data_IF_925114514339
#
_entry.id   IF_925114514339
#
_cell.length_a   1.000
_cell.length_b   1.000
_cell.length_c   1.000
_cell.angle_alpha   90.00
_cell.angle_beta   90.00
_cell.angle_gamma   90.00
#
_symmetry.space_group_name_H-M   'P 1'
#
loop_
_entity.id
_entity.type
_entity.pdbx_description
1 polymer ?
#
# COMPACT_ATOMS: atom_id res chain seq x y z
N UNK A 1 10.97 17.09 0.73
CA UNK A 1 9.94 16.92 1.38
C UNK A 1 9.47 15.56 1.79
N UNK A 2 8.86 15.53 2.76
CA UNK A 2 8.36 13.90 3.16
C UNK A 2 7.13 13.92 2.27
N UNK A 3 6.72 12.97 2.28
CA UNK A 3 5.89 12.12 1.01
C UNK A 3 4.18 12.59 2.28
N UNK A 4 4.94 11.57 3.95
CA UNK A 4 3.51 11.62 4.28
C UNK A 4 3.05 12.90 5.06
N UNK A 5 4.30 13.86 5.24
CA UNK A 5 4.24 15.58 5.35
C UNK A 5 3.41 16.04 4.27
N UNK A 6 3.49 16.03 3.06
CA UNK A 6 2.67 16.41 2.16
C UNK A 6 1.47 15.99 1.81
N UNK A 7 1.06 14.86 2.40
CA UNK A 7 -0.62 14.18 2.00
C UNK A 7 -1.18 15.11 3.31
N UNK A 8 -0.73 15.09 4.65
CA UNK A 8 -1.41 15.23 5.84
C UNK A 8 -1.44 16.97 5.82
N UNK A 9 -0.95 17.71 5.03
CA UNK A 9 -0.53 19.02 4.95
C UNK A 9 -1.51 19.68 4.06
N UNK A 10 -1.95 18.31 2.50
CA UNK A 10 -2.40 18.92 1.63
C UNK A 10 -3.54 19.43 2.01
N UNK A 11 -4.35 19.68 1.18
CA UNK A 11 -5.96 20.11 1.10
C UNK A 11 -6.80 18.55 0.45
N UNK A 12 -7.59 18.34 1.11
CA UNK A 12 -8.91 17.23 0.93
C UNK A 12 -9.29 16.87 -0.48
N UNK A 13 -9.63 18.19 -0.49
CA UNK A 13 -10.35 18.54 -2.18
C UNK A 13 -9.40 19.58 -2.98
N UNK A 14 -9.34 19.15 -4.47
CA UNK A 14 -9.70 17.97 -5.34
C UNK A 14 -9.38 16.48 -4.60
N UNK A 15 -9.87 15.70 -4.26
CA UNK A 15 -9.21 14.40 -4.07
C UNK A 15 -9.03 14.24 -5.52
N UNK A 16 -7.78 12.82 -5.09
CA UNK A 16 -6.84 12.25 -6.40
C UNK A 16 -7.31 10.96 -6.61
N UNK A 17 -7.42 10.70 -7.96
CA UNK A 17 -7.70 9.58 -8.44
C UNK A 17 -6.55 8.33 -8.19
N UNK A 18 -5.65 8.42 -8.13
CA UNK A 18 -4.45 7.80 -7.84
C UNK A 18 -3.06 8.29 -7.50
N UNK A 19 -2.39 7.16 -6.15
CA UNK A 19 -1.77 8.40 -5.33
C UNK A 19 -0.74 6.61 -5.60
N UNK A 20 0.25 6.77 -5.81
CA UNK A 20 1.64 5.62 -6.04
C UNK A 20 2.25 5.52 -4.60
N UNK A 21 2.47 4.90 -3.89
CA UNK A 21 3.37 4.48 -2.99
C UNK A 21 4.57 3.54 -3.59
N UNK A 22 5.92 3.74 -3.72
CA UNK A 22 7.35 3.42 -3.92
C UNK A 22 8.37 4.75 -3.15
N UNK A 23 8.35 4.00 -2.18
CA UNK A 23 9.10 4.46 -0.98
C UNK A 23 9.97 3.86 -0.60
N UNK A 24 10.92 2.82 -1.05
CA UNK A 24 12.23 1.96 -0.84
C UNK A 24 13.14 3.01 -0.47
N UNK A 25 13.60 2.70 0.65
CA UNK A 25 15.04 3.38 1.17
C UNK A 25 16.04 2.14 1.24
N UNK A 26 16.61 2.00 0.36
CA UNK A 26 17.47 0.40 0.43
C UNK A 26 16.87 -0.35 0.07
N UNK A 27 16.56 -1.67 1.14
CA UNK A 27 15.72 -2.66 1.64
C UNK A 27 14.51 -2.51 2.08
N UNK A 28 14.20 -1.52 2.59
CA UNK A 28 13.33 -1.26 3.76
C UNK A 28 12.53 0.28 3.48
N UNK A 29 10.47 0.32 4.15
CA UNK A 29 10.57 1.12 3.54
C UNK A 29 9.78 1.95 5.49
N UNK A 30 9.67 3.04 5.37
CA UNK A 30 9.88 3.63 6.87
C UNK A 30 8.33 2.94 7.70
N UNK A 31 8.26 3.05 8.93
CA UNK A 31 7.10 2.15 9.48
C UNK A 31 5.92 3.68 8.62
N UNK A 32 6.60 4.78 9.53
CA UNK A 32 5.32 5.82 9.56
C UNK A 32 5.01 5.80 8.09
N UNK A 33 4.93 5.22 6.44
CA UNK A 33 4.48 5.12 5.49
C UNK A 33 3.67 3.84 5.13
N UNK A 34 3.52 3.19 6.24
CA UNK A 34 2.45 1.75 6.29
C UNK A 34 1.88 1.43 7.22
N UNK A 35 1.36 2.39 8.31
CA UNK A 35 0.39 2.52 8.97
C UNK A 35 -0.58 2.50 8.98
N UNK A 36 -1.93 2.63 9.29
CA UNK A 36 -3.20 2.66 9.40
C UNK A 36 -3.39 4.16 9.18
N UNK A 37 -2.76 5.08 9.78
CA UNK A 37 -3.44 6.18 10.88
C UNK A 37 -2.48 6.93 8.93
N UNK A 38 -1.47 6.45 8.63
CA UNK A 38 -1.30 7.30 7.34
C UNK A 38 -2.20 7.08 6.09
N UNK A 39 -2.05 5.47 5.98
CA UNK A 39 -3.60 5.01 4.87
C UNK A 39 -4.79 5.26 5.16
N UNK A 40 -5.29 5.76 6.50
CA UNK A 40 -6.28 6.71 6.45
C UNK A 40 -6.10 8.47 5.93
N UNK A 41 -4.99 8.72 6.20
CA UNK A 41 -4.80 9.83 5.60
C UNK A 41 -4.96 9.83 3.74
N UNK A 42 -4.26 8.93 3.35
CA UNK A 42 -4.18 8.61 2.03
C UNK A 42 -5.93 8.35 1.48
N UNK A 43 -6.33 7.26 2.36
CA UNK A 43 -8.21 7.28 1.43
C UNK A 43 -9.07 8.46 1.57
N UNK A 44 -8.37 9.97 2.40
CA UNK A 44 -9.31 10.89 2.65
C UNK A 44 -9.12 11.63 1.41
N UNK A 45 -8.16 11.90 1.13
CA UNK A 45 -7.58 12.25 -0.34
C UNK A 45 -7.83 11.46 -1.86
N UNK A 46 -8.64 10.61 -1.51
CA UNK A 46 -9.09 9.86 -2.55
C UNK A 46 -10.28 10.17 -3.09
N UNK A 47 -9.95 10.26 -4.38
CA UNK A 47 -11.87 10.31 -4.84
C UNK A 47 -12.84 9.29 -4.79
N UNK A 48 -13.82 8.86 -4.77
CA UNK A 48 -14.66 7.81 -4.42
C UNK A 48 -14.71 6.93 -5.47
N UNK A 49 -13.68 6.74 -6.62
CA UNK A 49 -13.14 5.65 -6.87
C UNK A 49 -11.75 5.39 -7.15
N UNK A 50 -10.70 6.47 -6.19
CA UNK A 50 -9.86 6.69 -6.49
C UNK A 50 -8.48 5.71 -5.79
N UNK A 51 -7.72 4.67 -6.22
CA UNK A 51 -6.77 4.05 -5.77
C UNK A 51 -5.54 4.34 -5.20
N UNK A 52 -5.14 3.60 -4.00
CA UNK A 52 -3.89 4.08 -3.55
C UNK A 52 -2.98 2.61 -4.26
N UNK A 53 -2.10 2.62 -5.23
CA UNK A 53 -1.19 1.17 -5.60
C UNK A 53 0.14 1.08 -4.71
N UNK A 54 0.39 0.60 -4.06
CA UNK A 54 1.72 0.10 -3.28
C UNK A 54 2.93 -1.04 -3.59
N UNK A 55 3.86 -0.72 -4.00
CA UNK A 55 5.00 -2.18 -4.71
C UNK A 55 5.13 -2.63 -3.33
N UNK A 56 5.01 -3.56 -3.08
CA UNK A 56 4.91 -4.54 -1.88
C UNK A 56 5.76 -5.81 -2.16
N UNK A 57 6.64 -6.54 -1.03
CA UNK A 57 7.43 -7.19 -0.95
C UNK A 57 7.06 -8.39 -0.55
N UNK A 58 6.41 -9.46 -1.53
CA UNK A 58 5.72 -10.76 -0.79
C UNK A 58 6.51 -11.62 -0.85
N UNK A 59 7.73 -11.24 -0.61
CA UNK A 59 8.59 -12.79 0.11
C UNK A 59 9.45 -12.49 1.59
N UNK A 60 8.73 -11.34 1.82
CA UNK A 60 8.79 -10.69 3.34
C UNK A 60 8.38 -11.16 4.74
N UNK A 61 8.71 -10.89 5.64
CA UNK A 61 7.78 -10.95 7.01
C UNK A 61 6.86 -10.21 6.85
N UNK A 62 6.92 -9.29 6.35
CA UNK A 62 6.35 -7.68 6.59
C UNK A 62 5.08 -7.65 5.89
N UNK A 63 4.94 -8.44 4.60
CA UNK A 63 3.77 -8.78 4.10
C UNK A 63 2.69 -9.06 4.03
N UNK A 64 2.49 -9.72 5.26
CA UNK A 64 1.19 -9.95 6.21
C UNK A 64 0.82 -8.71 6.54
N UNK A 65 1.81 -8.10 7.70
CA UNK A 65 1.34 -6.91 8.49
C UNK A 65 0.82 -5.45 7.29
N UNK A 66 1.43 -5.33 5.80
CA UNK A 66 1.00 -4.75 5.25
C UNK A 66 -0.34 -5.22 4.31
N UNK A 67 -0.38 -6.26 4.32
CA UNK A 67 -2.03 -6.64 3.86
C UNK A 67 -2.70 -6.22 4.57
N UNK A 68 -2.56 -6.69 6.01
CA UNK A 68 -3.55 -6.74 7.01
C UNK A 68 -4.08 -5.50 7.15
N UNK A 69 -2.83 -4.33 7.28
CA UNK A 69 -2.92 -2.54 7.35
C UNK A 69 -3.80 -2.19 6.27
N UNK A 70 -3.60 -2.55 4.97
CA UNK A 70 -4.60 -2.25 4.11
C UNK A 70 -5.93 -2.59 3.96
N UNK A 71 -6.18 -3.89 4.35
CA UNK A 71 -7.29 -4.40 4.43
C UNK A 71 -8.01 -3.38 5.64
N UNK A 72 -7.60 -3.13 6.60
CA UNK A 72 -8.35 -2.95 7.93
C UNK A 72 -8.38 -1.25 7.58
N UNK A 73 -7.91 -0.10 6.27
CA UNK A 73 -8.64 0.93 6.01
C UNK A 73 -8.99 1.05 5.20
N UNK A 74 -9.02 0.17 3.97
CA UNK A 74 -9.11 0.47 2.54
C UNK A 74 -10.70 -0.74 2.27
N UNK A 75 -11.71 -0.36 1.49
CA UNK A 75 -12.48 -0.87 0.94
C UNK A 75 -12.32 -2.42 0.55
N UNK A 76 -10.89 -2.19 -0.74
CA UNK A 76 -11.08 -2.93 -1.64
C UNK A 76 -9.61 -3.33 -1.66
N UNK A 77 -9.26 -4.62 -1.97
CA UNK A 77 -7.96 -4.61 -2.52
C UNK A 77 -7.78 -5.51 -3.63
N UNK A 78 -6.76 -5.11 -4.57
CA UNK A 78 -5.94 -6.32 -5.37
C UNK A 78 -4.72 -6.61 -5.28
N UNK A 79 -3.91 -7.45 -5.44
CA UNK A 79 -2.96 -7.81 -5.30
C UNK A 79 -2.47 -9.05 -6.78
N UNK A 80 -1.55 -8.43 -7.38
CA UNK A 80 -0.90 -8.34 -9.03
C UNK A 80 0.90 -9.18 -8.76
N UNK A 81 0.70 -9.99 -8.76
CA UNK A 81 1.63 -10.77 -8.41
C UNK A 81 2.83 -10.56 -9.74
N UNK A 82 4.10 -10.00 -9.84
CA UNK A 82 5.03 -10.43 -10.47
C UNK A 82 5.50 -11.84 -10.63
N UNK A 83 6.11 -12.60 -12.16
CA UNK A 83 6.07 -13.66 -12.69
C UNK A 83 7.38 -14.42 -11.60
N UNK A 84 8.21 -13.74 -10.85
CA UNK A 84 8.78 -14.72 -10.07
C UNK A 84 8.84 -14.49 -8.55
N UNK A 85 7.52 -13.80 -7.93
CA UNK A 85 6.76 -14.31 -7.08
C UNK A 85 7.60 -13.27 -5.67
N UNK A 86 8.30 -12.40 -6.09
CA UNK A 86 8.47 -11.67 -5.64
C UNK A 86 8.87 -10.07 -4.84
N UNK A 87 7.45 -9.81 -6.21
CA UNK A 87 7.03 -8.26 -5.55
C UNK A 87 5.64 -8.80 -5.90
N UNK A 88 4.79 -7.75 -5.27
CA UNK A 88 3.15 -7.53 -5.19
C UNK A 88 3.08 -5.73 -5.75
N UNK A 89 2.41 -5.62 -6.74
CA UNK A 89 1.76 -4.10 -6.87
C UNK A 89 0.26 -4.69 -6.73
N UNK A 90 -0.02 -3.75 -5.34
CA UNK A 90 -0.89 -3.79 -3.94
C UNK A 90 -1.85 -2.10 -4.84
N UNK A 91 -3.32 -2.79 -5.33
CA UNK A 91 -4.05 -1.73 -5.43
C UNK A 91 -4.50 -1.97 -4.62
N UNK A 92 -5.16 -0.78 -3.59
CA UNK A 92 -5.98 -0.48 -2.51
C UNK A 92 -7.25 0.35 -3.07
N UNK A 93 -8.46 0.56 -2.77
CA UNK A 93 -8.95 1.20 -3.52
C UNK A 93 -10.26 2.06 -2.58
N UNK A 94 -10.68 2.94 -2.44
CA UNK A 94 -12.05 3.31 -2.08
C UNK A 94 -13.29 3.44 -2.50
N UNK A 95 -13.11 2.77 -3.21
CA UNK A 95 -14.87 2.33 -4.31
C UNK A 95 -15.63 0.78 -3.04
N UNK A 96 -16.78 1.23 -2.34
CA UNK A 96 -17.75 0.62 -1.99
C UNK A 96 -17.61 -1.03 -2.34
N UNK A 97 -17.68 -1.03 -3.98
CA UNK A 97 -17.97 -2.61 -4.59
C UNK A 97 -16.68 -3.22 -5.10
N UNK A 98 -16.71 -4.13 -5.01
CA UNK A 98 -15.10 -4.82 -5.12
C UNK A 98 -15.56 -5.39 -6.78
N UNK A 99 -14.29 -5.07 -7.97
CA UNK A 99 -14.08 -5.32 -9.27
C UNK A 99 -14.23 -6.87 -9.54
N UNK A 100 -14.80 -7.79 -9.82
CA UNK A 100 -14.63 -9.19 -9.89
C UNK A 100 -13.86 -9.33 -10.67
N UNK A 101 -13.42 -10.55 -10.88
CA UNK A 101 -12.45 -10.87 -12.33
C UNK A 101 -12.74 -10.93 -13.90
N UNK A 102 -13.67 -11.01 -14.17
CA UNK A 102 -14.85 -10.68 -15.44
C UNK A 102 -14.64 -9.27 -15.72
N UNK A 103 -14.68 -8.55 -14.85
CA UNK A 103 -14.59 -7.18 -14.97
C UNK A 103 -12.97 -6.07 -15.39
N UNK A 104 -12.72 -7.09 -14.02
CA UNK A 104 -11.07 -6.74 -14.46
C UNK A 104 -10.31 -6.95 -15.69
N UNK A 105 -10.79 -8.03 -16.20
CA UNK A 105 -10.40 -8.61 -17.35
C UNK A 105 -10.55 -7.37 -18.64
N UNK A 106 -12.14 -7.28 -18.85
CA UNK A 106 -13.18 -6.21 -19.24
C UNK A 106 -12.29 -5.48 -19.26
N UNK A 107 -12.29 -4.47 -18.22
CA UNK A 107 -11.82 -2.97 -18.42
C UNK A 107 -9.86 -3.00 -18.35
N UNK A 108 -9.69 -4.31 -18.86
CA UNK A 108 -8.18 -4.79 -18.99
C UNK A 108 -7.98 -4.13 -20.60
N UNK A 109 -9.00 -4.84 -21.29
CA UNK A 109 -9.21 -4.85 -22.51
C UNK A 109 -9.50 -3.76 -23.12
N UNK A 110 -10.82 -2.51 -22.59
CA UNK A 110 -10.90 -1.42 -22.56
C UNK A 110 -9.63 -0.54 -22.91
N UNK A 111 -8.92 -0.72 -21.50
CA UNK A 111 -7.88 0.15 -21.57
C UNK A 111 -6.54 -0.29 -22.35
N UNK A 112 -6.56 -1.36 -23.41
CA UNK A 112 -5.29 -2.36 -23.73
C UNK A 112 -5.04 -1.15 -25.34
N UNK A 113 -5.58 -0.33 -25.80
CA UNK A 113 -4.94 0.28 -26.56
C UNK A 113 -4.28 1.86 -26.27
N UNK A 114 -4.34 1.97 -24.69
CA UNK A 114 -3.59 2.98 -24.22
C UNK A 114 -2.33 2.90 -24.30
N UNK A 115 -1.96 1.13 -24.17
CA UNK A 115 -0.64 0.74 -23.96
C UNK A 115 -0.17 -0.23 -24.59
N UNK A 116 1.27 -0.30 -24.48
CA UNK A 116 2.43 -1.08 -25.27
C UNK A 116 2.78 -2.17 -24.64
N UNK A 117 2.29 -2.58 -23.48
CA UNK A 117 2.52 -3.93 -22.61
C UNK A 117 0.99 -4.69 -22.59
N UNK A 118 1.43 -5.67 -22.35
CA UNK A 118 0.08 -6.62 -22.12
C UNK A 118 -0.66 -6.46 -20.72
N UNK A 119 -1.84 -6.12 -21.20
CA UNK A 119 -2.86 -5.32 -19.79
C UNK A 119 -3.00 -6.48 -19.26
N UNK A 120 -4.00 -7.80 -20.68
CA UNK A 120 -4.77 -8.72 -20.40
C UNK A 120 -3.62 -9.34 -19.43
N UNK A 121 -2.59 -9.78 -19.39
CA UNK A 121 -1.81 -10.79 -18.91
C UNK A 121 -1.66 -10.31 -17.75
N UNK A 122 -1.35 -8.69 -17.52
CA UNK A 122 -1.72 -8.44 -15.92
C UNK A 122 -2.88 -8.15 -15.62
N UNK A 123 -3.73 -8.69 -15.98
CA UNK A 123 -4.92 -8.61 -14.95
C UNK A 123 -4.86 -10.17 -14.66
N UNK A 124 -4.36 -10.97 -15.68
CA UNK A 124 -4.30 -12.75 -15.26
C UNK A 124 -3.50 -12.60 -14.38
N UNK A 125 -2.50 -11.60 -13.73
CA UNK A 125 -1.97 -12.12 -12.78
C UNK A 125 -2.30 -11.45 -11.36
N UNK A 126 -3.82 -11.27 -11.17
CA UNK A 126 -4.30 -11.14 -10.05
C UNK A 126 -4.54 -12.44 -9.14
N UNK A 127 -3.60 -12.09 -7.84
CA UNK A 127 -4.31 -13.42 -7.22
C UNK A 127 -5.32 -13.29 -6.64
N UNK A 128 -5.94 -13.98 -6.18
CA UNK A 128 -7.49 -14.00 -5.80
C UNK A 128 -7.32 -14.91 -4.54
N UNK A 129 -6.26 -15.75 -3.85
CA UNK A 129 -5.87 -16.25 -2.96
C UNK A 129 -5.90 -15.51 -1.60
N UNK A 130 -6.39 -15.86 -0.43
CA UNK A 130 -6.47 -14.78 0.94
C UNK A 130 -5.03 -15.50 1.76
N UNK A 131 -4.03 -14.60 1.62
CA UNK A 131 -2.68 -15.09 2.26
C UNK A 131 -2.73 -14.10 3.49
N UNK A 132 -3.76 -13.14 3.94
CA UNK A 132 -3.81 -12.17 5.11
C UNK A 132 -4.97 -12.41 5.46
N UNK A 133 -5.20 -12.36 7.34
CA UNK A 133 -6.18 -12.15 8.11
C UNK A 133 -5.23 -11.89 9.39
N UNK A 134 -5.63 -11.55 10.07
CA UNK A 134 -5.97 -10.75 11.46
C UNK A 134 -5.46 -11.39 12.46
N UNK A 135 -5.00 -12.72 12.00
CA UNK A 135 -4.26 -13.55 12.62
C UNK A 135 -3.12 -14.24 12.23
N UNK A 136 -2.54 -14.04 10.83
CA UNK A 136 -1.64 -13.65 10.06
C UNK A 136 -0.51 -12.65 9.73
N UNK A 137 -1.54 -11.58 9.99
CA UNK A 137 -0.42 -10.44 10.79
C UNK A 137 -1.37 -9.22 11.01
N UNK A 138 -0.46 -8.43 12.10
CA UNK A 138 -1.23 -7.41 12.47
C UNK A 138 -0.55 -5.67 12.16
N UNK A 139 -2.12 -5.44 12.37
CA UNK A 139 -2.29 -3.67 11.81
C UNK A 139 -0.96 -2.95 12.62
N UNK A 140 -0.35 -2.16 11.34
CA UNK A 140 0.72 -1.26 12.13
C UNK A 140 -0.21 0.03 12.14
N UNK A 141 0.58 0.23 13.24
CA UNK A 141 -0.05 1.51 14.03
C UNK A 141 0.71 2.89 14.09
N UNK A 142 0.92 3.74 13.85
CA UNK A 142 1.98 4.82 14.29
C UNK A 142 2.31 4.54 15.76
N UNK A 143 3.78 5.00 15.99
CA UNK A 143 3.97 4.90 17.58
C UNK A 143 4.52 6.54 17.97
N UNK A 144 3.45 7.36 17.54
CA UNK A 144 3.40 8.86 17.83
C UNK A 144 2.28 9.49 17.94
N UNK A 145 2.14 10.43 18.65
CA UNK A 145 0.88 11.14 18.15
C UNK A 145 0.43 12.15 17.21
N UNK A 146 -0.70 12.20 16.90
CA UNK A 146 -0.54 13.86 15.90
C UNK A 146 0.12 14.68 16.10
N UNK A 147 0.04 15.13 17.53
CA UNK A 147 0.81 16.19 17.70
C UNK A 147 2.21 16.46 17.62
N UNK A 148 2.59 15.03 17.27
CA UNK A 148 4.23 14.68 17.58
C UNK A 148 5.04 14.50 16.07
N UNK A 149 3.45 14.31 15.09
CA UNK A 149 3.92 14.19 13.59
C UNK A 149 4.95 14.49 12.72
N UNK A 150 5.53 15.84 12.69
CA UNK A 150 6.90 16.01 11.91
C UNK A 150 7.86 15.43 13.04
N UNK A 151 8.27 15.37 14.10
CA UNK A 151 8.99 14.79 14.94
C UNK A 151 9.19 12.98 15.02
N UNK A 152 7.58 12.47 14.78
CA UNK A 152 7.77 11.31 14.31
C UNK A 152 8.51 10.31 13.31
N UNK A 153 7.73 11.46 11.87
CA UNK A 153 8.27 11.50 10.97
C UNK A 153 9.94 11.28 10.63
N UNK A 154 10.83 11.99 11.15
CA UNK A 154 11.97 12.79 11.08
C UNK A 154 12.28 11.84 11.81
N UNK A 155 12.22 11.01 13.01
CA UNK A 155 12.49 9.97 13.80
C UNK A 155 12.68 8.40 12.55
N UNK A 156 11.70 8.24 12.31
CA UNK A 156 11.52 7.12 11.36
C UNK A 156 11.99 7.49 9.39
N UNK A 157 12.12 8.25 9.45
CA UNK A 157 13.40 9.03 8.06
C UNK A 157 14.73 8.10 8.47
N UNK A 158 14.98 8.10 9.44
CA UNK A 158 16.41 7.62 9.74
C UNK A 158 16.71 6.23 10.11
N UNK A 159 17.87 5.20 9.56
CA UNK A 159 17.45 3.89 9.74
C UNK A 159 17.82 3.93 11.20
N UNK A 160 16.24 3.05 11.29
CA UNK A 160 15.90 1.99 12.51
C UNK A 160 17.57 1.15 12.72
N UNK A 161 18.45 1.03 14.31
CA UNK A 161 19.06 0.39 14.02
C UNK A 161 19.28 -0.33 15.58
N UNK A 162 19.29 -1.78 15.92
CA UNK A 162 19.20 -2.27 16.84
C UNK A 162 17.71 -2.63 18.21
N UNK A 163 17.56 -2.46 18.87
CA UNK A 163 16.70 -2.79 20.07
C UNK A 163 15.29 -2.07 19.54
N UNK A 164 15.40 -0.95 19.31
CA UNK A 164 14.40 0.51 19.16
C UNK A 164 13.89 -0.28 17.83
N UNK A 165 14.21 -0.88 17.16
CA UNK A 165 13.33 -1.29 16.58
C UNK A 165 12.82 -2.58 16.18
N UNK A 166 11.25 -2.99 16.85
CA UNK A 166 10.34 -4.02 16.62
C UNK A 166 9.85 -4.03 15.22
N UNK A 167 10.72 -3.38 14.43
CA UNK A 167 10.64 -3.48 12.93
C UNK A 167 12.22 -4.28 12.04
N UNK A 168 12.28 -4.98 12.68
CA UNK A 168 13.47 -5.99 12.65
C UNK A 168 13.25 -7.07 11.37
N UNK A 169 13.42 -6.51 10.53
CA UNK A 169 13.25 -7.77 9.13
C UNK A 169 14.26 -8.60 9.86
N UNK A 170 13.84 -9.77 9.97
CA UNK A 170 14.50 -11.03 10.46
C UNK A 170 15.92 -11.18 9.50
N UNK A 171 17.18 -11.00 10.42
CA UNK A 171 18.27 -11.04 9.36
C UNK A 171 18.66 -12.75 9.92
N UNK A 172 18.64 -13.01 8.19
CA UNK A 172 19.08 -14.36 7.79
C UNK A 172 20.13 -15.23 9.22
#
# INVERSE_FOLDING_TARGET
ADGRLFVEQAPAEPGWDMILLDAFRGVFVPLHLKTAEYYQALLQHLTPHGVVVANLHSSTPMYKHDRTTFAHVFPQGYAFHTERGRQTVFAASAAPKAVGTYQMHANAGLAQPAFDFDLHGLASRWYLGCDWDDRAGQVLHDDFSPADLERGVERHNERCVGEDCDYAYPTR
#
